data_IF_308153095118
#
_entry.id   IF_308153095118
#
_cell.length_a   1.000
_cell.length_b   1.000
_cell.length_c   1.000
_cell.angle_alpha   90.00
_cell.angle_beta   90.00
_cell.angle_gamma   90.00
#
_symmetry.space_group_name_H-M   'P 1'
#
loop_
_entity.id
_entity.type
_entity.pdbx_description
1 polymer ?
#
# COMPACT_ATOMS: atom_id res chain seq x y z
N UNK A 1 67.54 36.99 -5.70
CA UNK A 1 66.00 36.53 -6.32
C UNK A 1 65.95 35.16 -6.06
N UNK A 2 65.38 35.07 -4.81
CA UNK A 2 64.21 33.74 -4.26
C UNK A 2 62.83 34.09 -5.14
N UNK A 3 62.38 33.22 -5.93
CA UNK A 3 60.92 32.95 -5.79
C UNK A 3 59.98 31.77 -5.54
N UNK A 4 59.73 32.37 -3.87
CA UNK A 4 58.64 30.81 -3.66
C UNK A 4 57.38 30.99 -4.16
N UNK A 5 57.01 29.35 -4.51
CA UNK A 5 56.11 29.13 -5.66
C UNK A 5 55.26 28.40 -4.83
N UNK A 6 53.93 29.00 -3.79
CA UNK A 6 52.86 28.62 -3.01
C UNK A 6 52.07 27.77 -3.74
N UNK A 7 52.30 26.57 -3.70
CA UNK A 7 51.29 25.34 -4.37
C UNK A 7 49.94 25.39 -3.67
N UNK A 8 48.76 25.71 -3.63
CA UNK A 8 47.79 25.62 -3.71
C UNK A 8 47.02 24.05 -3.69
N UNK A 9 47.21 23.38 -2.64
CA UNK A 9 46.64 21.81 -2.99
C UNK A 9 45.27 22.08 -2.38
N UNK A 10 43.93 21.93 -3.74
CA UNK A 10 42.65 21.68 -3.78
C UNK A 10 42.25 20.47 -3.65
N UNK A 11 41.97 20.76 -2.22
CA UNK A 11 41.34 19.19 -1.78
C UNK A 11 39.94 19.14 -2.56
N UNK A 12 39.90 18.22 -3.56
CA UNK A 12 37.95 18.21 -4.01
C UNK A 12 37.73 16.88 -2.63
N UNK A 13 36.94 17.46 -1.41
CA UNK A 13 35.97 16.93 -0.89
C UNK A 13 34.44 16.77 -1.82
N UNK A 14 34.70 14.95 -1.87
CA UNK A 14 33.55 14.42 -2.96
C UNK A 14 32.28 13.95 -1.89
N UNK A 15 31.68 14.68 -1.90
CA UNK A 15 30.02 14.66 -1.22
C UNK A 15 29.82 13.12 -2.14
N UNK A 16 30.01 11.91 -1.49
CA UNK A 16 29.08 11.22 -1.53
C UNK A 16 27.86 10.98 -0.85
N UNK A 17 26.82 11.39 -1.54
CA UNK A 17 25.23 11.36 -1.25
C UNK A 17 25.09 10.07 -1.10
N UNK A 18 24.41 9.47 -0.21
CA UNK A 18 24.28 7.92 0.27
C UNK A 18 22.71 8.02 0.27
N UNK A 19 22.52 8.13 -1.01
CA UNK A 19 20.17 8.45 -1.30
C UNK A 19 20.17 7.03 -0.34
N UNK A 20 19.86 7.32 0.71
CA UNK A 20 18.81 5.91 1.36
C UNK A 20 17.55 5.48 0.90
N UNK A 21 17.64 4.80 0.46
CA UNK A 21 16.46 4.62 -0.26
C UNK A 21 15.49 4.19 1.35
N UNK A 22 14.33 5.24 1.40
CA UNK A 22 13.09 5.39 2.46
C UNK A 22 12.60 4.00 2.09
N UNK A 23 12.34 2.95 3.04
CA UNK A 23 12.00 1.78 2.80
C UNK A 23 10.39 2.69 3.00
N UNK A 24 9.40 2.06 2.07
CA UNK A 24 8.26 2.24 2.20
C UNK A 24 7.12 1.62 2.77
N UNK A 25 6.40 1.92 2.84
CA UNK A 25 5.20 1.01 3.56
C UNK A 25 4.73 0.42 2.01
N UNK A 26 4.18 -0.87 2.38
CA UNK A 26 3.62 -1.91 0.76
C UNK A 26 2.28 -2.41 1.19
N UNK A 27 1.02 -2.31 0.38
CA UNK A 27 0.00 -2.46 0.66
C UNK A 27 0.42 -4.05 -0.28
N UNK A 28 -0.13 -5.08 -0.10
CA UNK A 28 0.23 -6.64 -0.76
C UNK A 28 1.50 -7.04 -0.38
N UNK A 29 1.49 -6.82 0.91
CA UNK A 29 2.63 -7.50 1.84
C UNK A 29 2.23 -7.78 3.01
N UNK A 30 2.41 -8.72 3.59
CA UNK A 30 3.23 -8.97 4.91
C UNK A 30 4.39 -8.88 5.31
N UNK A 31 5.09 -8.64 6.80
CA UNK A 31 6.17 -8.92 7.62
C UNK A 31 5.63 -10.47 8.27
N UNK A 32 6.18 -11.25 8.30
CA UNK A 32 5.56 -12.74 9.30
C UNK A 32 6.52 -12.62 9.89
N UNK A 33 6.08 -12.46 11.62
CA UNK A 33 6.96 -13.16 13.14
C UNK A 33 7.52 -11.46 13.66
N UNK A 34 8.17 -11.59 14.53
CA UNK A 34 8.62 -10.68 15.31
C UNK A 34 7.75 -9.51 15.93
N UNK A 35 6.39 -9.97 16.13
CA UNK A 35 5.36 -9.29 16.54
C UNK A 35 5.76 -9.72 18.58
N UNK A 36 5.43 -8.15 18.85
CA UNK A 36 5.12 -8.29 20.86
C UNK A 36 3.60 -7.75 20.98
N UNK A 37 3.21 -6.80 20.15
CA UNK A 37 2.06 -6.62 20.43
C UNK A 37 0.47 -6.68 19.12
N UNK A 38 -0.14 -7.14 19.03
CA UNK A 38 -1.36 -7.14 18.39
C UNK A 38 -2.56 -6.43 18.84
N UNK A 39 -3.44 -5.54 18.12
CA UNK A 39 -4.70 -5.18 18.55
C UNK A 39 -5.92 -4.66 17.44
N UNK A 40 -6.92 -5.18 17.77
CA UNK A 40 -7.89 -5.05 16.65
C UNK A 40 -8.21 -3.47 16.27
N UNK A 41 -9.02 -3.12 14.84
CA UNK A 41 -8.64 -1.43 14.34
C UNK A 41 -10.10 -1.75 13.77
N UNK A 42 -10.76 -0.80 14.22
CA UNK A 42 -11.72 -0.27 13.28
C UNK A 42 -11.84 0.01 12.23
N UNK A 43 -11.07 1.16 11.91
CA UNK A 43 -10.30 1.30 10.53
C UNK A 43 -9.66 0.81 9.94
N UNK A 44 -10.02 0.24 8.55
CA UNK A 44 -9.58 -0.07 7.37
C UNK A 44 -8.23 0.74 6.83
N UNK A 45 -7.69 1.77 7.74
CA UNK A 45 -6.73 2.32 7.15
C UNK A 45 -5.08 1.91 8.04
N UNK A 46 -4.46 1.13 6.98
CA UNK A 46 -3.04 1.02 7.39
C UNK A 46 -2.55 1.83 8.14
N UNK A 47 -2.53 3.78 7.66
CA UNK A 47 -1.57 4.35 8.43
C UNK A 47 -2.00 4.77 9.22
N UNK A 48 -2.97 4.22 10.29
CA UNK A 48 -3.32 4.03 11.88
C UNK A 48 -2.48 3.30 12.30
N UNK A 49 -2.03 2.12 11.83
CA UNK A 49 -1.08 1.28 12.44
C UNK A 49 0.09 1.40 12.21
N UNK A 50 0.64 1.83 11.09
CA UNK A 50 1.75 3.02 11.18
C UNK A 50 1.95 3.99 11.77
N UNK A 51 1.26 5.08 11.82
CA UNK A 51 1.38 5.96 13.50
C UNK A 51 1.55 5.35 14.51
N UNK A 52 0.53 4.27 14.72
CA UNK A 52 0.99 3.46 16.27
C UNK A 52 2.74 3.40 16.46
N UNK A 53 2.92 2.35 15.47
CA UNK A 53 4.67 1.94 14.91
C UNK A 53 5.68 3.28 15.88
N UNK A 54 5.08 4.13 14.99
CA UNK A 54 5.35 5.66 14.85
C UNK A 54 5.78 5.98 16.65
N UNK A 55 4.65 5.84 17.56
CA UNK A 55 4.24 6.50 18.68
C UNK A 55 5.33 5.49 19.64
N UNK A 56 5.38 4.05 19.62
CA UNK A 56 6.08 3.02 19.95
C UNK A 56 7.56 3.01 19.81
N UNK A 57 8.42 3.10 20.96
CA UNK A 57 9.54 3.25 21.15
C UNK A 57 10.29 1.73 20.77
N UNK A 58 9.80 0.60 20.94
CA UNK A 58 10.38 -0.11 20.70
C UNK A 58 9.76 -1.04 19.18
N UNK A 59 8.41 -0.52 18.68
CA UNK A 59 8.06 -0.80 16.88
C UNK A 59 9.26 -0.15 16.08
N UNK A 60 9.76 -1.31 15.13
CA UNK A 60 10.79 -1.33 14.49
C UNK A 60 9.80 -1.47 12.83
N UNK A 61 9.00 -2.41 13.30
CA UNK A 61 8.17 -2.75 11.68
C UNK A 61 6.86 -2.99 12.10
N UNK A 62 5.83 -2.73 11.70
CA UNK A 62 4.81 -3.16 11.57
C UNK A 62 3.39 -3.92 10.03
N UNK A 63 2.83 -4.72 10.21
CA UNK A 63 1.69 -4.72 9.84
C UNK A 63 0.45 -5.01 9.79
N UNK A 64 -0.28 -4.52 8.91
CA UNK A 64 -1.86 -4.66 9.16
C UNK A 64 -2.43 -5.51 8.34
N UNK A 65 -3.48 -6.10 8.98
CA UNK A 65 -4.92 -7.05 7.96
C UNK A 65 -6.06 -6.42 7.94
N UNK A 66 -6.04 -6.47 7.00
CA UNK A 66 -7.34 -5.79 6.39
C UNK A 66 -8.55 -7.16 6.77
N UNK A 67 -9.55 -6.62 7.26
CA UNK A 67 -10.70 -7.29 7.47
C UNK A 67 -11.03 -8.38 6.52
N UNK A 68 -11.68 -9.88 7.17
CA UNK A 68 -11.50 -10.81 6.55
C UNK A 68 -13.03 -10.96 5.86
N UNK A 69 -13.83 -10.28 6.46
CA UNK A 69 -15.01 -10.22 5.99
C UNK A 69 -15.75 -8.91 6.37
N UNK A 70 -16.88 -8.54 6.01
CA UNK A 70 -17.34 -6.96 6.16
C UNK A 70 -17.62 -6.56 7.84
N UNK A 71 -18.01 -7.67 8.46
CA UNK A 71 -17.95 -7.65 10.01
C UNK A 71 -16.81 -7.95 10.80
N UNK A 72 -15.65 -7.90 10.32
CA UNK A 72 -14.46 -8.57 11.09
C UNK A 72 -13.75 -6.99 11.06
N UNK A 73 -12.98 -6.82 12.03
CA UNK A 73 -11.76 -5.77 12.65
C UNK A 73 -10.67 -6.14 11.84
N UNK A 74 -10.02 -5.12 11.17
CA UNK A 74 -8.76 -5.41 10.64
C UNK A 74 -8.20 -5.51 12.20
N UNK A 75 -6.73 -5.96 12.09
CA UNK A 75 -5.44 -6.11 12.79
C UNK A 75 -4.43 -5.64 12.68
N UNK A 76 -3.57 -4.71 13.70
CA UNK A 76 -2.65 -4.10 13.56
C UNK A 76 -1.67 -4.96 14.42
N UNK A 77 -0.45 -5.40 13.81
CA UNK A 77 0.46 -5.87 14.42
C UNK A 77 2.08 -5.15 14.62
N UNK A 78 2.31 -4.65 15.52
CA UNK A 78 3.82 -4.04 15.63
C UNK A 78 4.64 -4.89 16.25
N UNK A 79 5.58 -5.08 15.12
CA UNK A 79 6.70 -5.82 15.47
C UNK A 79 8.17 -4.97 15.92
N UNK A 80 8.83 -5.91 16.58
CA UNK A 80 10.19 -5.40 17.34
C UNK A 80 11.39 -5.80 16.59
N UNK A 81 11.51 -6.40 15.54
CA UNK A 81 12.77 -6.72 14.71
C UNK A 81 11.63 -6.29 13.10
N UNK A 82 12.74 -5.72 12.13
CA UNK A 82 12.19 -5.94 10.78
C UNK A 82 12.46 -7.46 9.87
N UNK A 83 11.56 -7.68 9.94
CA UNK A 83 11.15 -9.17 9.13
C UNK A 83 11.16 -8.79 7.42
N UNK A 84 11.58 -9.93 6.90
CA UNK A 84 11.84 -9.87 5.08
C UNK A 84 10.32 -10.00 4.94
N UNK A 85 9.54 -9.07 3.98
CA UNK A 85 8.56 -8.64 3.35
C UNK A 85 8.00 -9.90 2.44
N UNK A 86 6.71 -10.83 2.38
CA UNK A 86 6.02 -11.53 1.31
C UNK A 86 4.92 -10.58 0.90
N UNK A 87 4.78 -11.07 -0.73
CA UNK A 87 3.64 -11.49 -0.91
C UNK A 87 1.92 -11.57 -0.08
N UNK A 88 1.41 -10.74 0.10
CA UNK A 88 0.08 -11.51 1.04
C UNK A 88 -1.08 -10.14 0.66
N UNK A 89 -1.85 -10.72 -0.15
CA UNK A 89 -3.45 -9.79 -0.66
C UNK A 89 -4.09 -9.44 0.87
N UNK A 90 -4.06 -9.43 2.02
CA UNK A 90 -4.84 -9.59 3.08
C UNK A 90 -3.85 -8.28 3.56
N UNK A 91 -3.32 -7.61 3.14
CA UNK A 91 -2.28 -7.21 3.64
C UNK A 91 -1.30 -5.99 3.99
N UNK A 92 -0.98 -4.94 4.56
CA UNK A 92 -0.01 -4.07 4.29
C UNK A 92 1.26 -3.83 5.04
N UNK A 93 2.18 -3.82 4.84
CA UNK A 93 3.14 -3.82 6.08
C UNK A 93 4.24 -2.64 5.77
N UNK A 94 4.97 -2.22 6.61
CA UNK A 94 6.12 -0.77 6.37
C UNK A 94 6.98 -1.29 7.76
N UNK A 95 8.40 -0.52 7.78
CA UNK A 95 8.84 0.18 8.81
C UNK A 95 9.09 1.14 9.53
N UNK A 96 9.88 0.81 10.31
CA UNK A 96 9.08 2.49 11.47
C UNK A 96 10.05 3.82 10.75
N UNK A 97 9.21 5.06 10.35
CA UNK A 97 9.71 5.79 9.79
C UNK A 97 9.28 6.30 8.14
N UNK A 98 8.76 4.56 7.72
CA UNK A 98 8.06 4.66 6.17
C UNK A 98 7.18 5.18 5.85
N UNK A 99 6.33 5.39 6.66
CA UNK A 99 5.00 6.38 6.47
C UNK A 99 3.71 4.85 6.09
N UNK A 100 3.19 5.43 5.88
CA UNK A 100 2.47 4.53 4.57
C UNK A 100 2.21 5.45 3.13
N UNK A 101 2.80 4.67 2.53
CA UNK A 101 2.75 5.90 0.90
C UNK A 101 1.83 4.91 0.32
N UNK A 102 0.98 5.07 -0.01
CA UNK A 102 -0.15 4.39 -0.71
C UNK A 102 0.57 4.89 -2.25
N UNK A 103 1.14 3.66 -3.15
CA UNK A 103 1.70 4.01 -4.33
C UNK A 103 0.58 4.73 -5.03
N UNK A 104 0.88 6.43 -5.27
CA UNK A 104 0.51 7.25 -6.49
C UNK A 104 0.72 7.01 -7.84
N UNK A 105 0.69 5.39 -7.89
CA UNK A 105 0.44 4.96 -9.51
C UNK A 105 -0.79 5.19 -10.44
N UNK A 106 -0.45 6.38 -10.85
CA UNK A 106 -1.72 6.73 -11.78
C UNK A 106 -2.67 7.11 -11.86
N UNK A 107 -3.18 6.17 -11.76
CA UNK A 107 -5.48 6.12 -11.57
C UNK A 107 -5.80 5.02 -10.56
N UNK A 108 -5.16 4.28 -10.16
CA UNK A 108 -5.24 3.69 -9.20
C UNK A 108 -5.15 3.80 -7.49
N UNK A 109 -6.14 3.47 -6.56
CA UNK A 109 -6.75 3.91 -5.66
C UNK A 109 -6.98 2.98 -4.22
N UNK A 110 -6.00 2.62 -3.69
CA UNK A 110 -5.76 1.49 -2.40
C UNK A 110 -6.60 1.56 -1.01
N UNK A 111 -7.47 0.47 -1.03
CA UNK A 111 -8.67 1.37 0.18
C UNK A 111 -9.42 2.03 0.16
N UNK A 112 -10.06 1.88 -1.67
CA UNK A 112 -11.21 2.71 -1.92
C UNK A 112 -12.03 2.04 -2.50
N UNK A 113 -13.63 2.45 -2.60
CA UNK A 113 -14.24 1.68 -3.38
C UNK A 113 -14.95 3.17 -3.95
N UNK A 114 -15.26 3.35 -5.10
CA UNK A 114 -16.55 4.04 -6.11
C UNK A 114 -17.58 3.15 -6.15
N UNK A 115 -18.37 3.52 -5.54
CA UNK A 115 -19.91 3.10 -5.39
C UNK A 115 -20.67 3.58 -6.75
N UNK A 116 -20.97 2.73 -7.23
CA UNK A 116 -22.43 2.90 -8.48
C UNK A 116 -21.69 3.20 -9.92
N UNK A 117 -22.15 2.72 -10.85
CA UNK A 117 -22.00 2.89 -12.08
C UNK A 117 -21.53 1.69 -12.45
N UNK A 118 -22.11 -0.04 -11.62
CA UNK A 118 -21.51 -0.63 -12.29
C UNK A 118 -22.68 -1.15 -12.88
N UNK A 119 -21.77 -1.52 -14.51
CA UNK A 119 -22.58 -2.68 -15.13
C UNK A 119 -22.07 -3.87 -15.62
N UNK A 120 -21.28 -4.32 -15.06
CA UNK A 120 -20.55 -5.78 -15.65
C UNK A 120 -19.69 -6.22 -14.04
N UNK A 121 -20.09 -7.15 -13.22
CA UNK A 121 -18.78 -7.69 -12.25
C UNK A 121 -18.53 -9.04 -13.12
N UNK A 122 -17.57 -9.45 -12.50
CA UNK A 122 -17.34 -11.13 -12.63
C UNK A 122 -16.11 -11.62 -11.49
N UNK A 123 -15.56 -12.71 -11.31
CA UNK A 123 -14.77 -13.28 -10.62
C UNK A 123 -13.28 -12.75 -11.31
N UNK A 124 -12.38 -12.58 -10.31
CA UNK A 124 -11.24 -12.54 -10.89
C UNK A 124 -10.13 -13.60 -9.82
N UNK A 125 -8.42 -13.53 -10.28
CA UNK A 125 -8.11 -14.56 -9.21
C UNK A 125 -7.46 -13.00 -7.72
N UNK A 126 -7.37 -13.38 -6.83
CA UNK A 126 -6.88 -12.98 -5.65
C UNK A 126 -5.46 -12.15 -5.95
N UNK A 127 -5.79 -10.65 -6.25
CA UNK A 127 -4.16 -10.24 -6.28
C UNK A 127 -4.48 -8.61 -5.39
N UNK A 128 -3.42 -8.49 -4.96
CA UNK A 128 -3.42 -7.65 -4.11
C UNK A 128 -3.30 -5.84 -4.73
N UNK A 129 -3.14 -5.78 -5.64
CA UNK A 129 -3.33 -4.32 -6.53
C UNK A 129 -3.96 -3.93 -7.39
N UNK A 130 -5.44 -5.25 -7.57
CA UNK A 130 -6.50 -4.82 -8.88
C UNK A 130 -6.03 -4.60 -9.82
N UNK A 131 -4.84 -5.55 -10.76
CA UNK A 131 -4.21 -5.45 -11.94
C UNK A 131 -5.06 -6.02 -12.86
N UNK A 132 -5.84 -7.02 -12.57
CA UNK A 132 -6.62 -8.23 -13.64
C UNK A 132 -8.25 -7.12 -13.93
N UNK A 133 -8.41 -6.49 -12.65
CA UNK A 133 -9.68 -5.28 -12.78
C UNK A 133 -9.37 -4.54 -13.61
N UNK A 134 -8.33 -3.51 -13.52
CA UNK A 134 -7.89 -2.70 -13.95
C UNK A 134 -7.67 -2.92 -15.83
N UNK A 135 -7.32 -4.01 -16.26
CA UNK A 135 -6.56 -4.23 -17.42
C UNK A 135 -7.86 -4.81 -18.13
N UNK A 136 -8.66 -5.48 -17.16
CA UNK A 136 -10.17 -5.52 -18.25
C UNK A 136 -11.34 -4.35 -18.22
N UNK A 137 -10.83 -3.58 -17.51
CA UNK A 137 -11.40 -2.00 -17.96
C UNK A 137 -10.79 -1.35 -18.79
N UNK A 138 -9.54 -1.81 -18.84
CA UNK A 138 -8.98 -0.99 -20.20
C UNK A 138 -8.56 -1.52 -21.38
N UNK A 139 -9.60 -2.77 -21.25
CA UNK A 139 -10.05 -3.31 -22.77
C UNK A 139 -11.53 -3.31 -22.81
N UNK A 140 -12.08 -2.64 -22.22
CA UNK A 140 -13.82 -2.34 -22.27
C UNK A 140 -13.77 -0.99 -23.07
N UNK A 141 -14.70 -0.52 -23.70
CA UNK A 141 -13.99 1.00 -24.27
C UNK A 141 -15.66 1.03 -23.33
N UNK A 142 -16.41 0.86 -22.58
CA UNK A 142 -18.16 1.30 -21.95
C UNK A 142 -17.05 1.60 -20.64
N UNK A 143 -15.76 1.16 -20.36
CA UNK A 143 -15.10 1.12 -19.13
C UNK A 143 -14.52 2.59 -18.58
N UNK A 144 -15.07 3.64 -18.14
CA UNK A 144 -14.75 4.59 -17.14
C UNK A 144 -13.78 4.33 -15.59
N UNK A 145 -14.26 3.49 -15.13
CA UNK A 145 -13.50 3.25 -13.81
C UNK A 145 -14.04 2.00 -13.37
N UNK A 146 -12.94 1.12 -12.25
CA UNK A 146 -13.31 0.06 -11.90
C UNK A 146 -13.53 -0.35 -10.04
N UNK A 147 -13.63 -1.03 -9.60
CA UNK A 147 -13.48 -1.76 -8.25
C UNK A 147 -12.99 -3.09 -7.98
N UNK A 148 -11.96 -3.53 -7.92
CA UNK A 148 -11.60 -4.59 -7.32
C UNK A 148 -12.04 -5.10 -5.86
N UNK A 149 -12.76 -5.91 -5.58
CA UNK A 149 -13.20 -6.20 -4.63
C UNK A 149 -11.95 -7.23 -3.38
N UNK A 150 -11.81 -7.20 -2.27
CA UNK A 150 -10.81 -8.42 -1.82
C UNK A 150 -12.12 -9.71 -1.81
N UNK A 151 -11.45 -11.14 -1.69
CA UNK A 151 -11.93 -11.97 -1.37
C UNK A 151 -12.48 -11.69 0.62
N UNK A 152 -13.78 -12.75 0.81
CA UNK A 152 -14.21 -12.59 1.56
C UNK A 152 -15.14 -11.26 2.01
N UNK A 153 -15.42 -10.34 1.42
CA UNK A 153 -16.06 -9.50 1.28
C UNK A 153 -17.91 -9.71 0.54
N UNK A 154 -17.33 -9.95 -0.67
CA UNK A 154 -18.55 -10.40 -1.52
C UNK A 154 -18.87 -11.78 -1.33
N UNK A 155 -17.77 -12.74 -1.42
CA UNK A 155 -17.85 -14.09 -1.78
C UNK A 155 -16.32 -14.39 -1.01
N UNK A 156 -16.09 -15.76 -1.50
CA UNK A 156 -14.64 -16.43 -1.30
C UNK A 156 -13.83 -15.97 -2.39
N UNK A 157 -14.00 -15.50 -3.30
CA UNK A 157 -13.80 -15.32 -4.43
C UNK A 157 -13.15 -13.54 -4.37
N UNK A 158 -12.04 -13.09 -4.72
CA UNK A 158 -12.28 -11.41 -5.29
C UNK A 158 -13.34 -10.99 -6.99
N UNK A 159 -13.81 -10.15 -6.54
CA UNK A 159 -14.88 -9.50 -7.78
C UNK A 159 -14.36 -8.30 -7.93
N UNK A 160 -14.27 -8.41 -9.35
CA UNK A 160 -14.16 -6.48 -10.36
C UNK A 160 -15.27 -6.74 -10.85
N UNK A 161 -16.08 -5.20 -10.40
CA UNK A 161 -17.08 -4.17 -10.70
C UNK A 161 -16.55 -3.19 -11.70
N UNK A 162 -16.81 -3.21 -13.18
CA UNK A 162 -16.44 -1.91 -14.38
C UNK A 162 -17.53 -1.15 -14.36
N UNK A 163 -17.60 -0.23 -14.20
CA UNK A 163 -18.43 1.00 -14.14
C UNK A 163 -18.04 2.21 -14.94
N UNK A 164 -19.54 2.14 -15.93
CA UNK A 164 -19.58 3.50 -17.07
C UNK A 164 -19.34 4.90 -16.74
N UNK A 165 -19.41 5.22 -15.19
CA UNK A 165 -18.95 6.73 -14.86
C UNK A 165 -17.63 6.32 -13.75
N UNK A 166 -16.97 7.50 -13.99
CA UNK A 166 -16.40 7.77 -12.60
C UNK A 166 -17.40 8.63 -11.30
N UNK A 167 -17.20 7.42 -10.09
CA UNK A 167 -18.36 8.36 -9.28
C UNK A 167 -17.10 8.41 -8.12
N UNK A 168 -17.64 8.99 -6.59
CA UNK A 168 -16.81 9.92 -5.88
C UNK A 168 -16.16 8.57 -5.60
N UNK A 169 -14.55 8.51 -4.55
CA UNK A 169 -14.44 7.88 -4.28
C UNK A 169 -14.69 7.74 -2.65
N UNK A 170 -14.24 6.48 -1.99
CA UNK A 170 -15.16 6.62 -0.33
C UNK A 170 -13.90 5.19 0.34
N UNK A 171 -14.04 6.10 1.38
CA UNK A 171 -12.73 4.72 1.77
C UNK A 171 -13.48 3.56 2.64
N UNK A 172 -12.91 2.55 1.64
CA UNK A 172 -13.18 1.04 2.17
C UNK A 172 -11.88 0.01 2.44
N UNK A 173 -11.96 -0.56 2.90
CA UNK A 173 -10.59 -1.71 2.97
C UNK A 173 -10.95 -2.98 2.48
N UNK A 174 -12.26 -3.18 1.76
CA UNK A 174 -12.38 -4.23 1.21
C UNK A 174 -11.36 -3.72 -0.21
N UNK A 175 -10.89 -3.00 -0.86
CA UNK A 175 -10.67 -2.26 -2.14
C UNK A 175 -9.82 -1.86 -2.27
N UNK A 176 -9.75 -1.94 -3.97
CA UNK A 176 -8.87 -1.33 -4.81
C UNK A 176 -10.04 -0.83 -5.48
N UNK A 177 -9.49 0.58 -5.93
CA UNK A 177 -10.25 1.49 -7.19
C UNK A 177 -9.57 2.00 -8.20
N UNK A 178 -10.09 1.79 -9.05
CA UNK A 178 -9.58 2.95 -10.28
C UNK A 178 -9.96 3.73 -11.26
N UNK A 179 -9.42 4.59 -12.08
CA UNK A 179 -10.11 5.39 -13.18
C UNK A 179 -9.27 5.03 -14.74
N UNK A 180 -10.11 4.48 -15.55
CA UNK A 180 -9.84 4.64 -17.16
C UNK A 180 -9.94 5.93 -17.60
N UNK A 181 -8.97 6.02 -18.96
CA UNK A 181 -9.44 7.65 -19.68
C UNK A 181 -9.98 7.06 -20.46
#
# INVERSE_FOLDING_TARGET
MRRDWFGLGFCLLIAVAISGAAARAQVGFDRGGGDYASFPMRSGDPAQCAARCERDARCRAWAFSYPATENANAVCWLKSKVMPRFEAACCASGVRGAGVIEPKSGATEFGVDRNGGDYRYFEVPADSSGKSCEAACEADDACRAWTYVRPGYVGSSAVCYLKNRITRPVRKPCCVSGVVR
#
